data_IF_082066928207
#
_entry.id   IF_082066928207
#
_cell.length_a   1.000
_cell.length_b   1.000
_cell.length_c   1.000
_cell.angle_alpha   90.00
_cell.angle_beta   90.00
_cell.angle_gamma   90.00
#
_symmetry.space_group_name_H-M   'P 1'
#
loop_
_entity.id
_entity.type
_entity.pdbx_description
1 polymer ?
#
# COMPACT_ATOMS: atom_id res chain seq x y z
N UNK A 1 12.21 -3.18 -17.72
CA UNK A 1 10.84 -3.02 -17.79
C UNK A 1 10.15 -2.76 -19.20
N UNK A 2 11.01 -1.77 -19.78
CA UNK A 2 9.89 -1.45 -21.34
C UNK A 2 10.28 -2.76 -22.20
N UNK A 3 11.15 -3.68 -21.86
CA UNK A 3 11.05 -4.60 -23.04
C UNK A 3 9.96 -5.88 -22.51
N UNK A 4 9.65 -6.00 -20.95
CA UNK A 4 8.48 -7.20 -20.54
C UNK A 4 7.17 -6.01 -21.29
N UNK A 5 6.87 -5.02 -20.85
CA UNK A 5 5.61 -3.98 -21.76
C UNK A 5 5.77 -4.47 -23.20
N UNK A 6 6.71 -4.61 -23.81
CA UNK A 6 6.53 -4.55 -25.27
C UNK A 6 6.03 -6.42 -25.84
N UNK A 7 6.31 -6.61 -24.78
CA UNK A 7 6.15 -8.58 -24.41
C UNK A 7 5.12 -8.74 -24.53
N UNK A 8 4.01 -8.03 -23.32
CA UNK A 8 2.94 -8.07 -23.08
C UNK A 8 2.10 -7.71 -23.59
N UNK A 9 2.28 -6.17 -24.56
CA UNK A 9 1.82 -6.02 -25.53
C UNK A 9 1.20 -6.49 -26.98
N UNK A 10 2.60 -7.36 -27.34
CA UNK A 10 2.69 -8.34 -28.13
C UNK A 10 1.74 -9.52 -28.02
N UNK A 11 2.04 -10.09 -26.59
CA UNK A 11 0.67 -11.41 -26.55
C UNK A 11 -0.55 -11.09 -26.54
N UNK A 12 -0.90 -9.64 -26.72
CA UNK A 12 -2.50 -9.11 -26.28
C UNK A 12 -3.25 -9.45 -27.17
N UNK A 13 -4.27 -10.55 -27.48
CA UNK A 13 -5.09 -10.02 -28.39
C UNK A 13 -6.02 -9.49 -28.95
N UNK A 14 -6.05 -8.45 -27.85
CA UNK A 14 -7.16 -6.98 -28.03
C UNK A 14 -6.11 -5.95 -29.09
N UNK A 15 -7.55 -6.04 -30.21
CA UNK A 15 -7.14 -5.00 -31.08
C UNK A 15 -6.86 -3.65 -31.06
N UNK A 16 -7.48 -3.55 -29.83
CA UNK A 16 -7.85 -1.78 -29.12
C UNK A 16 -6.89 -1.16 -29.45
N UNK A 17 -6.89 0.34 -29.48
CA UNK A 17 -5.16 0.94 -29.67
C UNK A 17 -4.92 1.43 -28.03
N UNK A 18 -3.95 1.31 -27.76
CA UNK A 18 -3.51 1.47 -26.29
C UNK A 18 -3.75 2.83 -26.13
N UNK A 19 -4.03 3.51 -25.22
CA UNK A 19 -4.81 5.02 -24.88
C UNK A 19 -4.01 5.60 -23.87
N UNK A 20 -3.64 4.55 -23.10
CA UNK A 20 -2.48 5.22 -21.70
C UNK A 20 -1.98 3.90 -21.19
N UNK A 21 -1.25 4.39 -20.83
CA UNK A 21 0.28 3.58 -19.44
C UNK A 21 0.23 3.91 -17.79
N UNK A 22 -0.01 3.03 -17.34
CA UNK A 22 -0.37 3.43 -15.85
C UNK A 22 1.01 2.34 -15.24
N UNK A 23 2.06 3.11 -14.23
CA UNK A 23 2.92 2.17 -14.39
C UNK A 23 3.13 2.29 -12.80
N UNK A 24 3.19 1.33 -11.52
CA UNK A 24 3.29 1.35 -10.67
C UNK A 24 5.36 0.55 -10.17
N UNK A 25 5.79 1.79 -9.29
CA UNK A 25 6.52 2.14 -8.92
C UNK A 25 7.05 1.46 -7.07
N UNK A 26 7.80 0.97 -6.58
CA UNK A 26 7.99 0.90 -5.12
C UNK A 26 8.72 2.27 -4.85
N UNK A 27 8.27 2.59 -3.49
CA UNK A 27 9.06 3.96 -2.89
C UNK A 27 8.26 5.16 -3.32
N UNK A 28 8.71 6.60 -3.27
CA UNK A 28 8.11 7.30 -2.65
C UNK A 28 8.12 7.81 -4.36
N UNK A 29 7.39 8.60 -4.92
CA UNK A 29 6.96 9.25 -6.00
C UNK A 29 6.88 10.72 -6.10
N UNK A 30 7.95 11.93 -6.20
CA UNK A 30 7.54 13.06 -5.80
C UNK A 30 6.89 13.43 -7.14
N UNK A 31 6.12 14.43 -6.79
CA UNK A 31 5.19 14.53 -7.80
C UNK A 31 5.54 15.80 -9.13
N UNK A 32 6.57 16.59 -8.57
CA UNK A 32 6.93 17.74 -9.72
C UNK A 32 8.62 18.26 -9.47
N UNK A 33 9.44 17.35 -10.17
CA UNK A 33 10.48 17.75 -10.13
C UNK A 33 11.31 17.24 -11.07
N UNK A 34 11.47 18.07 -12.04
CA UNK A 34 11.96 17.94 -13.46
C UNK A 34 13.00 18.00 -13.70
N UNK A 35 13.33 16.34 -13.55
CA UNK A 35 14.89 15.95 -13.72
C UNK A 35 14.87 14.59 -12.60
N UNK A 36 13.73 14.49 -12.10
CA UNK A 36 13.53 13.23 -11.17
C UNK A 36 13.67 12.02 -11.93
N UNK A 37 14.07 10.65 -11.17
CA UNK A 37 14.12 9.53 -12.11
C UNK A 37 12.55 9.19 -12.20
N UNK A 38 11.04 9.45 -11.91
CA UNK A 38 9.98 9.96 -12.34
C UNK A 38 10.03 10.21 -14.06
N UNK A 39 10.72 11.09 -13.90
CA UNK A 39 10.32 11.77 -15.43
C UNK A 39 11.06 11.67 -16.53
N UNK A 40 11.68 10.64 -16.22
CA UNK A 40 13.40 9.55 -17.40
C UNK A 40 12.30 8.24 -17.34
N UNK A 41 11.76 8.17 -16.63
CA UNK A 41 10.67 6.81 -16.97
C UNK A 41 9.49 6.77 -17.45
N UNK A 42 8.69 8.28 -17.15
CA UNK A 42 7.65 8.36 -17.95
C UNK A 42 8.06 8.54 -19.46
N UNK A 43 9.03 9.81 -19.53
CA UNK A 43 9.34 9.64 -20.47
C UNK A 43 9.81 8.93 -21.52
N UNK A 44 10.75 7.89 -21.33
CA UNK A 44 11.03 6.63 -21.41
C UNK A 44 9.86 5.85 -22.28
N UNK A 45 9.10 5.98 -21.34
CA UNK A 45 7.65 5.08 -21.62
C UNK A 45 6.70 5.57 -23.00
N UNK A 46 6.89 6.79 -22.88
CA UNK A 46 6.29 8.01 -23.76
C UNK A 46 6.56 7.91 -25.25
N UNK A 47 7.65 7.92 -25.02
CA UNK A 47 9.00 8.01 -26.17
C UNK A 47 9.07 6.81 -27.32
N UNK A 48 9.38 5.18 -26.27
CA UNK A 48 8.66 4.22 -26.80
C UNK A 48 7.72 4.00 -27.31
N UNK A 49 6.26 4.25 -26.91
CA UNK A 49 4.56 4.06 -27.55
C UNK A 49 4.32 5.34 -28.10
N UNK A 50 5.04 5.90 -28.77
CA UNK A 50 4.85 6.81 -29.79
C UNK A 50 3.70 7.96 -29.12
N UNK A 51 4.87 8.36 -27.57
CA UNK A 51 3.83 9.79 -27.19
C UNK A 51 2.59 9.18 -26.02
N UNK A 52 2.50 8.13 -25.94
CA UNK A 52 0.98 7.08 -25.47
C UNK A 52 1.53 8.12 -23.90
N UNK A 53 0.38 8.51 -23.54
CA UNK A 53 0.52 9.24 -22.06
C UNK A 53 0.78 8.09 -21.02
N UNK A 54 1.91 8.40 -20.19
CA UNK A 54 2.45 7.09 -19.03
C UNK A 54 2.02 8.08 -18.03
N UNK A 55 1.32 7.65 -16.59
CA UNK A 55 1.58 7.74 -15.51
C UNK A 55 2.22 6.98 -14.71
N UNK A 56 3.15 7.56 -13.83
CA UNK A 56 3.43 6.70 -12.99
C UNK A 56 3.17 7.31 -10.99
N UNK A 57 2.47 6.27 -10.88
CA UNK A 57 2.46 6.36 -9.02
C UNK A 57 2.63 5.33 -8.35
N UNK A 58 3.01 5.16 -6.89
CA UNK A 58 3.11 4.09 -6.55
C UNK A 58 2.17 3.12 -6.09
N UNK A 59 2.77 1.96 -5.30
CA UNK A 59 2.04 1.17 -5.30
C UNK A 59 0.93 0.99 -4.49
N UNK A 60 0.92 1.75 -3.17
CA UNK A 60 0.11 1.95 -1.99
C UNK A 60 -1.18 3.17 -2.82
N UNK A 61 -0.93 4.04 -3.69
CA UNK A 61 -1.99 4.79 -4.60
C UNK A 61 -2.56 4.33 -5.20
N UNK A 62 -1.89 2.57 -6.06
CA UNK A 62 -3.12 2.42 -7.08
C UNK A 62 -3.91 1.05 -6.39
N UNK A 63 -3.39 0.77 -5.07
CA UNK A 63 -4.45 0.04 -4.29
C UNK A 63 -5.37 1.13 -3.69
N UNK A 64 -5.28 2.19 -3.54
CA UNK A 64 -6.09 2.98 -2.65
C UNK A 64 -7.19 3.49 -3.83
N UNK A 65 -6.70 3.52 -5.10
CA UNK A 65 -7.39 3.98 -6.30
C UNK A 65 -8.30 2.21 -6.57
N UNK A 66 -7.78 1.66 -6.19
CA UNK A 66 -8.46 -0.02 -6.60
C UNK A 66 -9.66 -0.10 -5.36
N UNK A 67 -9.56 0.38 -4.28
CA UNK A 67 -10.39 0.38 -3.45
C UNK A 67 -10.57 1.59 -3.04
N UNK A 68 -11.31 2.80 -3.88
CA UNK A 68 -11.92 3.67 -4.36
C UNK A 68 -12.99 3.32 -4.99
N UNK A 69 -12.66 2.46 -6.23
CA UNK A 69 -13.39 2.32 -7.13
C UNK A 69 -14.30 1.11 -7.28
N UNK A 70 -14.00 0.06 -6.81
CA UNK A 70 -14.70 -1.45 -6.28
C UNK A 70 -14.45 -1.85 -5.19
N UNK A 71 -13.82 -1.52 -4.23
CA UNK A 71 -13.36 -2.29 -2.76
C UNK A 71 -14.45 -1.11 -1.67
N UNK A 72 -13.20 -1.19 -0.09
CA UNK A 72 -14.66 -0.91 0.67
C UNK A 72 -14.38 0.82 0.66
N UNK A 73 -13.61 1.40 0.33
CA UNK A 73 -13.62 3.06 0.18
C UNK A 73 -14.57 3.32 -1.28
N UNK A 74 -15.28 2.44 -2.18
CA UNK A 74 -15.95 2.89 -3.06
C UNK A 74 -17.21 3.66 -2.42
N UNK A 75 -17.69 3.15 -0.99
CA UNK A 75 -18.88 4.01 -0.06
C UNK A 75 -18.64 5.18 0.77
N UNK A 76 -17.03 5.11 1.44
CA UNK A 76 -16.56 5.83 2.24
C UNK A 76 -16.16 7.11 1.80
N UNK A 77 -16.78 8.02 2.50
CA UNK A 77 -16.05 9.69 2.08
C UNK A 77 -14.68 9.75 2.87
N UNK A 78 -14.19 9.03 3.63
CA UNK A 78 -12.43 8.96 4.16
C UNK A 78 -12.44 7.64 4.48
N UNK A 79 -11.02 8.00 4.56
CA UNK A 79 -10.44 5.89 4.50
C UNK A 79 -9.37 6.32 5.18
N UNK A 80 -8.65 5.25 5.83
CA UNK A 80 -6.88 5.08 5.68
C UNK A 80 -6.53 3.86 5.26
N UNK A 81 -6.04 4.04 4.12
CA UNK A 81 -4.91 2.88 3.64
C UNK A 81 -4.11 2.50 4.24
N UNK A 82 -3.38 1.41 4.85
CA UNK A 82 -2.06 0.98 5.13
C UNK A 82 -1.93 -0.24 4.18
N UNK A 83 -0.27 -0.07 3.34
CA UNK A 83 -0.01 -0.89 2.97
C UNK A 83 1.30 -1.72 3.78
N UNK A 84 0.94 -2.99 4.10
CA UNK A 84 1.92 -3.48 5.19
C UNK A 84 2.61 -5.05 4.05
N UNK A 85 3.51 -4.94 3.80
CA UNK A 85 4.34 -5.19 3.07
C UNK A 85 5.99 -5.90 3.81
N UNK A 86 6.88 -5.60 2.71
CA UNK A 86 8.28 -5.29 2.92
C UNK A 86 8.22 -4.42 3.85
N UNK A 87 7.59 -3.45 3.89
CA UNK A 87 7.77 -1.92 4.46
C UNK A 87 6.71 -1.33 4.64
N UNK A 88 6.28 -0.55 5.13
CA UNK A 88 4.87 -0.23 5.44
C UNK A 88 5.11 1.64 4.85
N UNK A 89 3.73 0.90 4.04
CA UNK A 89 3.47 2.28 3.00
C UNK A 89 1.77 3.01 3.81
N UNK A 90 1.46 3.97 3.62
CA UNK A 90 -0.34 4.51 3.30
C UNK A 90 -1.01 5.58 2.57
N UNK A 91 -1.98 6.05 2.83
CA UNK A 91 -2.30 6.29 2.08
C UNK A 91 -3.95 7.26 2.75
N UNK A 92 -4.55 8.44 2.83
CA UNK A 92 -5.44 9.02 3.23
C UNK A 92 -6.24 9.09 1.77
N UNK A 93 -7.54 8.62 2.17
CA UNK A 93 -8.97 9.18 1.52
C UNK A 93 -9.53 10.28 2.26
N UNK A 94 -9.83 11.20 0.96
CA UNK A 94 -10.67 12.43 2.15
C UNK A 94 -11.63 12.86 1.01
N UNK A 95 -12.60 12.81 1.22
CA UNK A 95 -14.09 13.30 0.37
C UNK A 95 -13.59 12.46 -1.18
N UNK A 96 -13.67 10.78 -0.35
CA UNK A 96 -13.49 10.01 -2.28
C UNK A 96 -12.55 10.59 -3.29
N UNK A 97 -11.77 11.13 -2.74
CA UNK A 97 -10.30 11.32 -3.60
C UNK A 97 -9.17 11.19 -2.57
N UNK A 98 -7.85 10.59 -3.38
CA UNK A 98 -6.55 10.30 -2.54
C UNK A 98 -6.15 11.49 -1.69
N UNK A 99 -5.82 11.76 -0.49
CA UNK A 99 -5.23 13.28 -0.42
C UNK A 99 -3.43 12.93 -0.41
N UNK A 100 -2.90 13.71 -1.16
CA UNK A 100 -1.23 13.49 -1.87
C UNK A 100 -0.72 14.70 -0.64
N UNK A 101 -1.34 15.37 0.46
CA UNK A 101 -0.51 16.83 0.71
C UNK A 101 -0.05 17.60 0.40
N UNK A 102 1.50 18.48 0.24
CA UNK A 102 1.95 19.53 -0.40
C UNK A 102 2.70 19.07 -0.96
N UNK A 103 3.83 17.65 -1.22
CA UNK A 103 4.86 17.03 -1.61
C UNK A 103 4.16 15.86 -1.96
N UNK A 104 3.30 15.26 -1.84
CA UNK A 104 2.54 13.88 -2.66
C UNK A 104 3.20 12.74 -1.76
N UNK A 105 3.67 12.80 -0.17
CA UNK A 105 4.28 12.47 0.67
C UNK A 105 2.90 12.27 1.69
N UNK A 106 1.76 12.54 1.22
CA UNK A 106 0.72 12.34 2.58
C UNK A 106 0.79 10.31 2.76
N UNK A 107 0.63 10.10 3.61
CA UNK A 107 0.08 8.58 4.41
C UNK A 107 1.07 8.07 4.62
N UNK A 108 2.30 7.98 4.58
CA UNK A 108 3.38 7.70 5.13
C UNK A 108 3.76 7.37 6.67
N UNK A 109 2.97 6.11 6.43
CA UNK A 109 2.71 5.37 7.96
C UNK A 109 3.62 4.95 8.22
N UNK A 110 4.66 4.28 7.61
CA UNK A 110 5.73 3.73 8.31
C UNK A 110 6.86 4.65 8.83
N UNK A 111 6.60 5.59 9.13
CA UNK A 111 7.36 7.12 9.48
C UNK A 111 6.78 7.16 11.04
N UNK A 112 5.75 6.93 11.13
CA UNK A 112 5.27 7.30 12.94
C UNK A 112 6.31 6.52 13.74
N UNK A 113 6.24 7.53 14.51
CA UNK A 113 7.16 7.20 15.79
C UNK A 113 6.49 5.89 16.77
N UNK A 114 7.31 4.93 17.22
CA UNK A 114 6.39 4.04 17.71
C UNK A 114 7.67 3.83 18.91
N UNK A 115 6.86 3.28 20.10
CA UNK A 115 7.86 2.61 21.34
C UNK A 115 8.04 1.58 20.95
N UNK A 116 8.92 0.55 21.36
CA UNK A 116 9.06 -0.50 21.21
C UNK A 116 10.41 -0.63 22.50
N UNK A 117 10.22 -1.62 23.16
CA UNK A 117 11.19 -1.94 24.32
C UNK A 117 11.93 -0.79 24.67
N UNK A 118 11.08 0.75 25.07
CA UNK A 118 11.78 2.05 25.62
C UNK A 118 12.55 2.48 25.43
N UNK A 119 12.83 2.33 23.66
CA UNK A 119 13.03 2.79 22.73
C UNK A 119 12.14 3.25 21.30
N UNK A 120 12.12 4.55 21.10
CA UNK A 120 11.53 5.46 19.96
C UNK A 120 12.41 4.66 18.52
N UNK A 121 11.58 4.17 17.46
CA UNK A 121 12.04 3.78 16.30
C UNK A 121 10.85 4.20 15.12
N UNK A 122 10.84 3.87 14.26
CA UNK A 122 9.44 4.10 13.17
C UNK A 122 8.60 2.91 13.00
N UNK A 123 7.55 2.91 12.76
CA UNK A 123 6.93 1.76 12.96
C UNK A 123 7.24 0.84 11.72
N UNK A 124 8.13 1.46 10.01
CA UNK A 124 8.29 0.30 9.77
C UNK A 124 9.35 -0.87 9.99
N UNK A 125 10.73 0.16 10.84
CA UNK A 125 11.45 -0.53 11.81
C UNK A 125 10.87 -1.81 12.58
N UNK A 126 9.95 -1.47 13.04
CA UNK A 126 9.12 -2.20 13.89
C UNK A 126 8.69 -3.58 13.68
N UNK A 127 7.92 -3.02 12.42
CA UNK A 127 6.41 -3.85 12.20
C UNK A 127 6.30 -4.15 10.53
N UNK A 128 7.16 -4.15 9.39
CA UNK A 128 7.28 -4.57 8.20
C UNK A 128 7.76 -5.97 8.04
N UNK A 129 7.49 -6.26 7.04
CA UNK A 129 7.54 -8.00 7.06
C UNK A 129 8.89 -8.31 6.96
N UNK A 130 9.48 -6.91 6.48
CA UNK A 130 11.26 -6.86 6.19
C UNK A 130 12.02 -7.35 7.43
N UNK A 131 11.23 -6.95 8.84
CA UNK A 131 11.61 -7.07 9.97
C UNK A 131 11.34 -7.74 11.04
N UNK A 132 10.13 -8.26 10.68
CA UNK A 132 9.54 -9.94 11.10
C UNK A 132 10.48 -10.74 10.41
N UNK A 133 10.80 -10.89 9.21
CA UNK A 133 11.82 -11.73 8.60
C UNK A 133 13.40 -11.82 9.56
N UNK A 134 13.58 -10.69 9.63
CA UNK A 134 14.99 -10.35 10.20
C UNK A 134 14.49 -11.18 12.20
N UNK A 135 13.90 -10.90 12.79
CA UNK A 135 13.36 -10.70 14.29
C UNK A 135 13.45 -12.49 13.82
N UNK A 136 12.22 -13.50 13.05
CA UNK A 136 12.73 -14.60 12.91
C UNK A 136 13.50 -15.36 12.61
N UNK A 137 14.58 -15.10 11.91
CA UNK A 137 15.52 -15.24 11.61
C UNK A 137 17.11 -15.48 12.54
N UNK A 138 16.54 -14.91 13.75
CA UNK A 138 17.54 -14.68 15.20
C UNK A 138 17.12 -15.99 16.15
N UNK A 139 15.66 -15.96 15.53
CA UNK A 139 14.98 -17.41 16.37
C UNK A 139 15.23 -18.52 15.70
N UNK A 140 15.42 -18.98 14.45
CA UNK A 140 15.98 -20.34 14.08
C UNK A 140 17.01 -20.33 13.41
N UNK A 141 18.23 -19.45 13.52
CA UNK A 141 19.07 -19.46 13.03
C UNK A 141 19.59 -19.44 11.68
N UNK A 142 19.28 -18.96 10.75
CA UNK A 142 18.84 -19.32 9.36
C UNK A 142 18.44 -17.86 8.72
N UNK A 143 18.52 -17.70 7.06
CA UNK A 143 17.94 -16.83 6.67
C UNK A 143 16.56 -17.38 6.33
N UNK A 144 15.39 -16.80 6.36
CA UNK A 144 14.08 -16.64 6.39
C UNK A 144 12.97 -15.76 5.41
N UNK A 145 12.68 -16.79 4.66
CA UNK A 145 12.07 -15.87 3.38
C UNK A 145 10.90 -15.32 3.49
N UNK A 146 10.19 -14.54 2.90
CA UNK A 146 9.00 -14.32 3.34
C UNK A 146 7.75 -15.30 3.07
N UNK A 147 7.78 -17.10 2.38
CA UNK A 147 6.76 -18.03 2.47
C UNK A 147 6.91 -18.45 4.09
N UNK A 148 8.40 -18.93 4.03
CA UNK A 148 8.84 -19.50 5.04
C UNK A 148 8.34 -18.83 6.54
N UNK A 149 7.79 -17.28 6.53
CA UNK A 149 7.58 -16.25 7.31
C UNK A 149 6.28 -16.57 7.97
N UNK A 150 5.46 -16.98 7.17
CA UNK A 150 3.86 -16.81 7.33
C UNK A 150 3.94 -18.99 7.82
N UNK A 151 4.49 -19.81 7.54
CA UNK A 151 4.97 -20.55 7.73
C UNK A 151 4.95 -21.36 9.18
N UNK A 152 5.88 -20.21 10.14
CA UNK A 152 6.88 -20.14 11.13
C UNK A 152 5.85 -19.59 12.33
N UNK A 153 4.94 -18.46 11.79
CA UNK A 153 4.12 -17.85 12.44
C UNK A 153 2.69 -18.89 13.01
N UNK A 154 2.49 -19.97 12.13
CA UNK A 154 1.66 -21.47 12.31
C UNK A 154 2.60 -22.03 13.22
N UNK A 155 4.08 -22.18 13.33
CA UNK A 155 4.47 -23.77 13.82
C UNK A 155 5.52 -23.50 15.05
N UNK A 156 6.12 -21.93 15.23
CA UNK A 156 6.79 -21.53 15.94
C UNK A 156 6.41 -20.56 16.91
N UNK A 157 6.15 -21.12 18.30
CA UNK A 157 5.77 -19.88 19.24
C UNK A 157 6.40 -18.79 19.37
N UNK A 158 7.72 -18.58 19.70
CA UNK A 158 7.99 -17.36 19.57
C UNK A 158 8.09 -16.22 18.72
N UNK A 159 8.19 -16.78 17.26
CA UNK A 159 7.67 -16.26 15.74
C UNK A 159 6.48 -15.73 16.12
N UNK A 160 5.24 -16.51 16.55
CA UNK A 160 3.89 -15.97 16.40
C UNK A 160 3.66 -15.11 17.36
N UNK A 161 4.55 -14.83 18.78
CA UNK A 161 4.48 -13.63 20.02
C UNK A 161 5.10 -12.64 19.13
N UNK A 162 6.18 -12.98 17.90
CA UNK A 162 7.12 -11.19 17.59
C UNK A 162 5.91 -10.98 16.64
N UNK A 163 5.27 -11.71 15.89
CA UNK A 163 4.21 -11.42 14.96
C UNK A 163 3.31 -10.84 15.50
N UNK A 164 2.38 -11.19 16.45
CA UNK A 164 1.67 -10.66 16.75
C UNK A 164 1.65 -9.28 17.88
N UNK A 165 3.02 -9.23 18.36
CA UNK A 165 3.26 -7.86 18.68
C UNK A 165 3.61 -6.61 17.62
N UNK A 166 4.09 -7.15 16.71
CA UNK A 166 3.80 -5.93 15.67
C UNK A 166 2.39 -6.04 15.27
N UNK A 167 1.18 -6.20 15.70
CA UNK A 167 0.46 -5.94 15.46
C UNK A 167 -0.60 -4.92 16.34
N UNK A 168 0.12 -5.27 17.60
CA UNK A 168 -0.35 -4.79 18.51
C UNK A 168 0.20 -3.09 18.51
N UNK A 169 1.61 -3.07 17.46
CA UNK A 169 2.15 -1.46 17.87
C UNK A 169 1.32 -1.14 16.52
N UNK A 170 0.87 -1.48 15.62
CA UNK A 170 0.16 -1.24 13.79
C UNK A 170 -0.93 -0.72 14.75
N UNK A 171 -1.72 -1.82 15.63
CA UNK A 171 -2.93 -1.13 15.75
C UNK A 171 -2.93 0.38 16.73
N UNK A 172 -2.09 0.28 18.05
CA UNK A 172 -1.26 1.74 18.61
C UNK A 172 -1.08 2.90 17.46
N UNK A 173 -0.14 2.56 16.55
CA UNK A 173 -0.36 3.59 15.13
C UNK A 173 -1.52 3.93 14.61
N UNK A 174 -2.01 2.99 14.37
CA UNK A 174 -3.14 3.18 13.81
C UNK A 174 -4.43 3.93 14.92
N UNK A 175 -4.78 3.73 15.63
CA UNK A 175 -5.34 4.69 16.71
C UNK A 175 -5.19 6.14 17.29
N UNK A 176 -3.36 6.52 17.44
CA UNK A 176 -3.35 7.52 16.63
C UNK A 176 -3.65 8.56 15.83
N UNK A 177 -3.42 7.88 14.91
CA UNK A 177 -3.43 8.81 13.38
C UNK A 177 -5.45 8.65 13.05
N UNK A 178 -6.70 7.83 13.67
CA UNK A 178 -7.81 7.88 13.57
C UNK A 178 -8.04 8.89 14.74
N UNK A 179 -7.56 8.97 15.66
CA UNK A 179 -7.56 10.03 16.42
C UNK A 179 -7.49 11.49 15.67
N UNK A 180 -6.22 11.61 15.61
CA UNK A 180 -6.02 13.35 14.90
C UNK A 180 -6.70 13.20 13.49
N UNK A 181 -6.98 12.09 12.59
CA UNK A 181 -7.42 12.43 11.33
C UNK A 181 -9.34 12.59 11.59
N UNK A 182 -9.55 12.22 12.44
CA UNK A 182 -11.40 11.67 13.00
C UNK A 182 -11.87 10.89 11.15
N UNK A 183 -10.68 9.85 11.38
CA UNK A 183 -11.18 8.81 10.29
C UNK A 183 -10.82 7.42 10.49
N UNK A 184 -12.46 6.32 11.13
CA UNK A 184 -12.07 5.11 11.78
C UNK A 184 -12.40 4.24 10.60
N UNK A 185 -12.30 4.45 9.06
CA UNK A 185 -12.34 3.29 8.05
C UNK A 185 -10.87 3.04 7.90
N UNK A 186 -10.58 1.95 8.16
CA UNK A 186 -9.11 1.78 7.99
C UNK A 186 -9.18 0.28 6.99
N UNK A 187 -8.45 0.13 5.73
CA UNK A 187 -7.99 -0.90 4.93
C UNK A 187 -6.57 -0.84 5.21
N UNK A 188 -5.69 -2.28 5.46
CA UNK A 188 -5.00 -3.16 5.90
C UNK A 188 -4.85 -3.93 4.09
N UNK A 189 -3.87 -3.57 3.48
CA UNK A 189 -3.35 -4.10 2.15
C UNK A 189 -2.17 -5.01 2.13
N UNK A 190 -1.46 -5.71 1.04
CA UNK A 190 0.08 -6.31 1.47
C UNK A 190 0.00 -7.99 2.13
N UNK A 191 1.00 -8.13 2.09
CA UNK A 191 1.40 -9.54 2.02
C UNK A 191 1.02 -9.85 3.93
N UNK A 192 1.20 -9.08 4.79
CA UNK A 192 0.63 -9.52 5.98
C UNK A 192 -0.80 -9.95 6.40
N UNK A 193 -2.00 -10.19 5.26
CA UNK A 193 -2.95 -10.64 5.22
C UNK A 193 -2.93 -11.92 5.18
N UNK A 194 -1.75 -12.62 4.97
CA UNK A 194 -1.31 -13.88 5.22
C UNK A 194 -1.41 -14.81 6.65
N UNK A 195 -1.02 -13.84 7.16
CA UNK A 195 -1.21 -13.92 9.29
C UNK A 195 -2.86 -14.45 9.67
N UNK A 196 -3.88 -14.12 8.63
CA UNK A 196 -4.69 -14.12 9.03
C UNK A 196 -5.61 -13.50 10.21
N UNK A 197 -6.86 -13.73 10.26
CA UNK A 197 -7.64 -13.01 10.83
C UNK A 197 -7.18 -12.93 12.65
N UNK A 198 -6.34 -13.47 13.50
CA UNK A 198 -5.83 -13.32 14.47
C UNK A 198 -4.67 -12.41 14.55
N UNK A 199 -4.09 -11.81 13.39
CA UNK A 199 -3.06 -10.82 13.49
C UNK A 199 -4.05 -9.72 13.16
N UNK A 200 -5.28 -9.67 12.36
CA UNK A 200 -6.13 -8.66 12.14
C UNK A 200 -7.43 -8.19 13.33
N UNK A 201 -7.18 -9.42 14.64
CA UNK A 201 -8.03 -8.79 15.57
C UNK A 201 -7.11 -8.88 16.95
N UNK A 202 -5.62 -9.02 16.70
CA UNK A 202 -4.95 -7.88 17.40
C UNK A 202 -4.55 -6.43 17.23
N UNK A 203 -5.05 -6.37 15.73
CA UNK A 203 -4.61 -4.49 15.75
C UNK A 203 -6.05 -3.83 15.70
N UNK A 204 -6.85 -4.62 15.62
CA UNK A 204 -8.22 -4.60 16.07
C UNK A 204 -8.36 -3.99 17.48
N UNK A 205 -8.10 -4.57 18.28
CA UNK A 205 -7.99 -4.52 19.94
C UNK A 205 -6.76 -3.67 20.58
N UNK A 206 -6.00 -3.71 19.90
CA UNK A 206 -4.80 -2.40 20.36
C UNK A 206 -5.26 -1.25 19.18
N UNK A 207 -6.14 -0.87 18.53
CA UNK A 207 -6.58 0.91 18.18
C UNK A 207 -7.47 1.29 18.96
N UNK A 208 -8.75 -0.10 19.72
CA UNK A 208 -10.31 0.07 20.00
C UNK A 208 -9.82 1.49 20.98
N UNK A 209 -10.72 2.24 21.54
CA UNK A 209 -10.85 3.08 22.81
C UNK A 209 -12.16 2.09 23.29
N UNK A 210 -11.88 3.04 24.83
CA UNK A 210 -13.63 2.71 25.41
C UNK A 210 -14.54 3.31 24.41
N UNK A 211 -14.62 3.96 24.73
CA UNK A 211 -15.49 4.72 23.56
C UNK A 211 -15.69 4.57 21.76
N UNK A 212 -14.84 4.22 20.98
CA UNK A 212 -15.03 3.95 19.87
C UNK A 212 -14.10 3.06 19.49
N UNK A 213 -14.89 2.49 18.12
CA UNK A 213 -14.12 1.18 17.37
C UNK A 213 -14.00 2.10 15.84
N UNK A 214 -12.90 1.46 15.52
CA UNK A 214 -12.08 1.92 14.76
C UNK A 214 -12.43 0.54 13.72
N UNK A 215 -12.96 0.71 12.03
CA UNK A 215 -13.18 -0.68 11.34
C UNK A 215 -12.41 -0.98 10.69
N UNK A 216 -11.68 -1.89 10.86
CA UNK A 216 -10.21 -2.19 10.52
C UNK A 216 -10.64 -3.63 9.73
N UNK A 217 -10.18 -3.76 7.81
CA UNK A 217 -10.06 -4.66 7.54
C UNK A 217 -9.11 -4.72 6.42
N UNK A 218 -9.42 -6.28 6.36
CA UNK A 218 -8.14 -6.63 5.03
C UNK A 218 -8.77 -6.13 3.79
N UNK A 219 -7.77 -5.44 3.03
CA UNK A 219 -8.14 -5.21 1.35
C UNK A 219 -9.16 -6.46 0.65
N UNK A 220 -10.01 -6.65 0.45
CA UNK A 220 -11.09 -7.51 -0.18
C UNK A 220 -10.40 -8.12 -1.60
N UNK A 221 -9.78 -6.38 -2.08
CA UNK A 221 -9.21 -6.95 -3.68
C UNK A 221 -7.93 -7.56 -3.70
N UNK A 222 -6.72 -7.68 -2.44
CA UNK A 222 -5.45 -7.63 -2.20
C UNK A 222 -4.71 -7.30 -3.84
N UNK A 223 -4.03 -7.83 -3.90
CA UNK A 223 -2.94 -7.64 -4.98
C UNK A 223 -4.12 -7.13 -6.70
N UNK A 224 -4.90 -7.66 -7.02
CA UNK A 224 -5.99 -7.09 -7.66
C UNK A 224 -6.60 -5.39 -7.72
N UNK A 225 -6.36 -5.01 -6.19
CA UNK A 225 -6.25 -3.89 -5.81
C UNK A 225 -5.61 -2.64 -7.14
N UNK A 226 -4.05 -3.37 -7.21
CA UNK A 226 -3.29 -2.83 -8.16
C UNK A 226 -3.94 -2.58 -9.43
N UNK A 227 -4.50 -3.91 -10.20
CA UNK A 227 -4.75 -3.75 -11.30
C UNK A 227 -5.77 -2.91 -11.27
N UNK A 228 -6.79 -3.21 -10.70
CA UNK A 228 -8.48 -2.08 -10.56
C UNK A 228 -7.51 -0.81 -10.73
N UNK A 229 -6.54 -0.24 -9.86
CA UNK A 229 -6.62 0.97 -9.45
C UNK A 229 -5.95 1.82 -10.44
N UNK A 230 -4.98 1.11 -11.47
CA UNK A 230 -4.32 1.07 -12.67
C UNK A 230 -5.31 1.42 -13.41
N UNK A 231 -6.10 0.58 -13.98
CA UNK A 231 -7.37 1.45 -15.03
C UNK A 231 -8.33 2.06 -14.62
N UNK A 232 -8.53 2.22 -13.47
CA UNK A 232 -9.27 3.43 -13.09
C UNK A 232 -8.40 5.08 -13.02
N UNK A 233 -7.16 4.80 -12.94
CA UNK A 233 -6.89 5.96 -13.05
C UNK A 233 -6.75 6.35 -15.08
N UNK A 234 -6.33 5.32 -15.59
CA UNK A 234 -6.17 5.52 -16.83
C UNK A 234 -7.56 5.94 -17.49
N UNK A 235 -8.39 5.11 -16.90
CA UNK A 235 -10.23 6.10 -17.59
C UNK A 235 -10.26 7.14 -17.18
N UNK A 236 -10.03 7.43 -15.97
CA UNK A 236 -9.83 9.05 -15.27
C UNK A 236 -9.12 9.99 -16.19
N UNK A 237 -8.35 9.69 -16.56
CA UNK A 237 -6.95 10.52 -16.77
C UNK A 237 -7.79 10.83 -18.60
N UNK A 238 -8.34 9.83 -19.33
CA UNK A 238 -8.66 9.73 -20.56
C UNK A 238 -10.24 10.77 -20.65
N UNK A 239 -11.07 10.54 -19.47
CA UNK A 239 -12.21 11.23 -19.71
C UNK A 239 -11.78 12.75 -19.12
N UNK A 240 -10.91 13.34 -18.24
CA UNK A 240 -10.71 14.61 -17.83
C UNK A 240 -10.32 15.49 -19.32
N UNK A 241 -9.18 14.41 -19.96
CA UNK A 241 -8.92 15.17 -21.42
C UNK A 241 -10.04 15.09 -22.89
N UNK A 242 -10.57 14.18 -22.23
CA UNK A 242 -12.34 14.46 -23.64
C UNK A 242 -12.80 16.05 -23.14
N UNK A 243 -12.92 16.05 -21.87
CA UNK A 243 -14.00 17.37 -21.33
C UNK A 243 -13.27 18.66 -21.18
N UNK A 244 -12.12 18.63 -21.16
CA UNK A 244 -11.32 19.81 -21.67
C UNK A 244 -10.55 20.49 -23.32
N UNK A 245 -11.45 19.63 -24.41
CA UNK A 245 -11.50 19.82 -25.76
C UNK A 245 -13.18 20.29 -26.19
#
# INVERSE_FOLDING_TARGET
MILKANELLFNCHNKAPLKNIVISIVGLVKDKTEGSEKHFVQAAFENQFHNIPTYLTNDGNLITYGELSKGVFSRENNGIMILQDYGIGGCFVMNQSLFRGDNGFSGEMGHLLCEENGTLQYLEDVASLRVLMEKAEKVVGHKVKMEELFELYGNNKEVHEIVLRSAEVLGKAIKSVTFVMDIHNVVIAGRVREFGDEYLEAVRKASDSKNEKNNIVFSPLGYQGQMIGGAYIGIDYILKKSLEK
#
